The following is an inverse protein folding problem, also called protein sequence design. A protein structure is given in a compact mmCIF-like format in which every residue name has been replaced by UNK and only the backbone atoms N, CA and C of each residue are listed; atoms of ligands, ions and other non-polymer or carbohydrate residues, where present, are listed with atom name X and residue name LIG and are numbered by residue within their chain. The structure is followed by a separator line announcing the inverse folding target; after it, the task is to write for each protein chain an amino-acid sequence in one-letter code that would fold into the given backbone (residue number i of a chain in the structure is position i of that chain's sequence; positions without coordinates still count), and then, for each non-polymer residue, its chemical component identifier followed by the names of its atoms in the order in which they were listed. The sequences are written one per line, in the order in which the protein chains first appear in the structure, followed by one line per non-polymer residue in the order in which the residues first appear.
data_IF_417930985541
#
_entry.id   IF_417930985541
#
_cell.length_a   1.000
_cell.length_b   1.000
_cell.length_c   1.000
_cell.angle_alpha   90.00
_cell.angle_beta   90.00
_cell.angle_gamma   90.00
#
_symmetry.space_group_name_H-M   'P 1'
#
loop_
_entity.id
_entity.type
_entity.pdbx_description
1 polymer ?
#
# COMPACT_ATOMS: atom_id res chain seq x y z
N UNK A 1 -7.28 2.35 -21.06
CA UNK A 1 -6.09 1.72 -20.89
C UNK A 1 -6.43 0.91 -18.92
N UNK A 2 -5.88 0.02 -18.72
CA UNK A 2 -5.82 0.06 -17.51
C UNK A 2 -4.50 -0.14 -17.19
N UNK A 3 -3.78 0.71 -15.80
CA UNK A 3 -2.89 0.69 -15.00
C UNK A 3 -2.34 0.43 -14.15
N UNK A 4 -1.26 -0.37 -13.64
CA UNK A 4 -1.38 -0.89 -12.26
C UNK A 4 0.01 -0.46 -12.23
N UNK A 5 0.27 0.95 -11.01
CA UNK A 5 1.78 0.69 -11.11
C UNK A 5 2.19 1.01 -9.21
N UNK A 6 3.11 -0.17 -9.13
CA UNK A 6 3.67 -0.72 -7.96
C UNK A 6 4.83 0.78 -7.95
N UNK A 7 4.76 1.58 -6.73
CA UNK A 7 5.80 2.49 -6.63
C UNK A 7 6.24 2.31 -5.40
N UNK A 8 7.58 2.22 -5.12
CA UNK A 8 8.70 1.64 -3.85
C UNK A 8 9.89 2.07 -4.29
N UNK A 9 10.45 1.84 -2.63
CA UNK A 9 11.93 2.13 -3.10
C UNK A 9 12.36 3.28 -2.70
N UNK A 10 13.63 3.83 -3.38
CA UNK A 10 14.10 5.25 -3.33
C UNK A 10 12.96 5.97 -4.29
N UNK A 11 12.46 6.03 -5.23
CA UNK A 11 11.29 6.77 -6.21
C UNK A 11 10.21 7.38 -4.97
N UNK A 12 10.05 6.81 -3.46
CA UNK A 12 8.96 7.10 -3.01
C UNK A 12 9.45 9.03 -2.58
N UNK A 13 11.12 8.83 -1.85
CA UNK A 13 11.76 10.06 -1.83
C UNK A 13 11.79 10.81 -2.63
N UNK A 14 11.84 10.39 -4.11
CA UNK A 14 12.56 11.37 -5.65
C UNK A 14 11.60 12.17 -5.82
N UNK A 15 12.25 12.40 -7.06
CA UNK A 15 11.10 13.85 -7.91
C UNK A 15 10.09 12.89 -8.19
N UNK A 16 8.51 13.31 -8.52
CA UNK A 16 7.75 13.68 -8.66
C UNK A 16 7.35 12.60 -10.22
N UNK A 17 8.36 12.65 -11.17
CA UNK A 17 8.25 12.50 -12.75
C UNK A 17 6.80 11.37 -12.90
N UNK A 18 6.86 10.35 -12.15
CA UNK A 18 6.00 9.25 -12.26
C UNK A 18 4.73 9.40 -11.66
N UNK A 19 4.88 9.75 -10.95
CA UNK A 19 3.39 10.24 -10.15
C UNK A 19 2.71 11.31 -11.11
N UNK A 20 3.80 12.30 -12.00
CA UNK A 20 3.39 13.26 -13.02
C UNK A 20 2.37 13.00 -13.94
N UNK A 21 3.21 11.71 -14.80
CA UNK A 21 2.94 10.84 -15.74
C UNK A 21 1.41 9.64 -15.29
N UNK A 22 1.47 9.43 -14.42
CA UNK A 22 0.37 8.92 -13.88
C UNK A 22 -0.56 9.52 -13.51
N UNK A 23 -0.99 10.83 -13.04
CA UNK A 23 -1.62 12.00 -12.88
C UNK A 23 -2.42 12.39 -14.30
N UNK A 24 -1.63 12.20 -15.52
CA UNK A 24 -1.69 12.68 -17.20
C UNK A 24 -2.80 11.50 -17.47
N UNK A 25 -1.93 10.72 -17.66
CA UNK A 25 -2.65 9.42 -17.73
C UNK A 25 -4.22 9.04 -17.38
N UNK A 26 -4.20 9.33 -16.17
CA UNK A 26 -5.53 9.45 -15.58
C UNK A 26 -6.36 10.79 -15.62
N UNK A 27 -5.90 11.80 -15.64
CA UNK A 27 -6.76 12.92 -16.82
C UNK A 27 -7.11 12.75 -18.30
N UNK A 28 -6.79 11.87 -18.87
CA UNK A 28 -6.79 11.21 -20.36
C UNK A 28 -8.08 10.11 -20.08
N UNK A 29 -8.21 9.55 -19.09
CA UNK A 29 -9.23 8.93 -18.81
C UNK A 29 -8.53 7.51 -18.83
N UNK A 30 -7.39 7.35 -18.78
CA UNK A 30 -6.76 5.52 -18.51
C UNK A 30 -7.07 5.39 -16.66
N UNK A 31 -7.81 3.95 -16.85
CA UNK A 31 -8.16 3.32 -15.32
C UNK A 31 -6.76 3.02 -14.73
N UNK A 32 -6.36 4.24 -13.85
CA UNK A 32 -4.92 3.97 -13.03
C UNK A 32 -5.00 3.99 -11.58
N UNK A 33 -4.41 2.96 -11.00
CA UNK A 33 -4.24 2.42 -9.67
C UNK A 33 -2.56 2.98 -9.52
N UNK A 34 -2.59 3.27 -8.03
CA UNK A 34 -1.06 3.28 -7.35
C UNK A 34 -0.85 2.39 -6.37
N UNK A 35 0.27 1.36 -6.58
CA UNK A 35 0.18 -0.01 -5.14
C UNK A 35 1.32 1.00 -4.67
N UNK A 36 1.60 1.22 -3.21
CA UNK A 36 2.57 1.90 -3.06
C UNK A 36 3.71 0.70 -1.37
N UNK A 37 4.59 1.00 -1.57
CA UNK A 37 5.63 -0.21 -0.50
C UNK A 37 6.14 1.29 0.59
N UNK A 38 6.86 1.16 1.32
CA UNK A 38 7.11 1.64 2.70
C UNK A 38 8.24 1.25 3.33
N UNK A 39 9.19 0.55 3.07
CA UNK A 39 10.27 -0.03 3.49
C UNK A 39 11.37 0.77 4.76
N UNK A 40 11.77 1.71 3.91
CA UNK A 40 12.60 2.74 4.41
C UNK A 40 12.05 3.41 5.50
N UNK A 41 10.55 3.57 5.92
CA UNK A 41 9.75 4.62 6.74
C UNK A 41 9.60 3.74 7.54
N UNK A 42 9.06 2.97 7.31
CA UNK A 42 8.95 1.49 8.16
C UNK A 42 9.79 1.07 9.21
N UNK A 43 11.32 1.11 8.45
CA UNK A 43 12.02 0.66 9.43
C UNK A 43 12.92 2.08 10.45
N UNK A 44 12.66 3.22 9.65
CA UNK A 44 12.56 4.23 10.52
C UNK A 44 11.75 4.24 11.71
N UNK A 45 10.34 4.47 11.40
CA UNK A 45 9.22 4.18 12.58
C UNK A 45 9.29 3.14 13.38
N UNK A 46 9.95 1.86 13.33
CA UNK A 46 10.09 1.03 14.12
C UNK A 46 11.56 1.28 15.22
N UNK A 47 12.35 1.63 14.18
CA UNK A 47 13.67 2.16 15.41
C UNK A 47 13.41 2.87 15.92
N UNK A 48 12.65 3.59 16.21
CA UNK A 48 12.03 5.31 16.88
C UNK A 48 11.05 4.42 18.12
N UNK A 49 10.57 2.89 17.78
CA UNK A 49 10.00 2.81 18.49
C UNK A 49 10.52 2.04 19.76
N UNK A 50 11.98 1.54 19.14
CA UNK A 50 12.39 0.78 20.12
C UNK A 50 12.53 -0.53 19.81
N UNK A 51 11.83 -1.10 18.00
CA UNK A 51 11.69 -2.05 17.95
C UNK A 51 12.34 -2.22 16.25
N UNK A 52 13.04 -3.89 16.89
CA UNK A 52 14.21 -3.99 15.90
C UNK A 52 13.39 -5.02 14.90
N UNK A 53 13.94 -4.60 13.45
CA UNK A 53 13.76 -4.86 12.33
C UNK A 53 14.43 -6.39 12.21
N UNK A 54 13.31 -7.35 11.92
CA UNK A 54 13.92 -8.77 11.79
C UNK A 54 13.22 -8.89 10.01
N UNK A 55 14.43 -9.61 9.13
CA UNK A 55 13.59 -10.33 7.82
C UNK A 55 14.52 -11.66 7.47
N UNK A 56 13.06 -12.77 7.10
CA UNK A 56 13.36 -13.63 7.38
C UNK A 56 12.87 -13.98 5.69
N UNK A 57 13.99 -14.37 4.34
CA UNK A 57 13.54 -14.51 3.40
C UNK A 57 13.28 -13.53 2.19
N UNK A 58 13.92 -12.44 2.05
CA UNK A 58 13.45 -10.67 2.42
C UNK A 58 11.98 -10.42 3.11
N UNK A 59 10.85 -11.74 3.73
CA UNK A 59 10.31 -10.75 3.99
C UNK A 59 10.55 -10.37 5.56
N UNK A 60 9.94 -9.21 5.94
CA UNK A 60 9.39 -8.40 7.36
C UNK A 60 8.82 -9.32 8.40
N UNK A 61 9.46 -9.85 9.25
CA UNK A 61 8.61 -10.25 10.65
C UNK A 61 7.94 -9.24 11.23
N UNK A 62 6.91 -9.47 11.26
CA UNK A 62 5.73 -8.79 11.86
C UNK A 62 4.57 -9.07 12.70
N UNK A 63 5.19 -9.07 14.00
CA UNK A 63 4.54 -9.60 15.15
C UNK A 63 3.72 -7.92 15.18
N UNK A 64 2.73 -8.31 16.33
CA UNK A 64 1.45 -7.23 16.61
C UNK A 64 2.01 -6.31 17.26
N UNK A 65 2.81 -6.16 17.72
CA UNK A 65 3.65 -4.55 17.75
C UNK A 65 4.13 -3.94 16.62
N UNK A 66 4.85 -4.55 15.74
CA UNK A 66 5.67 -4.40 14.32
C UNK A 66 4.40 -3.97 13.04
N UNK A 67 2.96 -4.54 13.45
CA UNK A 67 2.37 -4.58 12.68
C UNK A 67 1.67 -3.00 12.72
N UNK A 68 1.26 -2.60 13.94
CA UNK A 68 0.53 -1.96 14.44
C UNK A 68 1.43 -0.35 13.24
N UNK A 69 2.45 -0.62 13.66
CA UNK A 69 3.17 0.46 13.24
C UNK A 69 3.57 0.45 11.64
N UNK A 70 3.40 -0.60 11.07
CA UNK A 70 3.54 -0.91 10.19
C UNK A 70 1.64 -0.29 8.84
N UNK A 71 0.90 -0.96 9.47
CA UNK A 71 -0.30 -0.41 9.63
C UNK A 71 -0.09 1.12 9.33
N UNK A 72 0.28 1.85 10.37
CA UNK A 72 0.28 3.59 10.52
C UNK A 72 1.25 3.95 9.83
N UNK A 73 2.38 3.44 9.28
CA UNK A 73 2.86 4.16 7.98
C UNK A 73 2.79 3.79 6.98
N UNK A 74 1.79 2.94 6.40
CA UNK A 74 1.75 2.31 5.06
C UNK A 74 0.13 2.89 4.76
N UNK A 75 -0.63 3.33 5.67
CA UNK A 75 -2.34 3.46 5.28
C UNK A 75 -1.94 5.06 5.80
N UNK A 76 -1.43 5.42 6.80
CA UNK A 76 -2.26 7.40 6.99
C UNK A 76 -0.13 7.62 6.71
N UNK A 77 0.64 7.33 6.93
CA UNK A 77 1.91 8.11 6.27
C UNK A 77 2.29 8.16 5.21
N UNK A 78 2.35 7.21 4.47
CA UNK A 78 2.82 6.86 2.94
C UNK A 78 1.80 7.37 2.10
N UNK A 79 0.64 6.39 1.97
CA UNK A 79 -0.08 6.54 1.60
C UNK A 79 -0.89 8.31 1.81
N UNK A 80 -1.19 8.88 2.57
CA UNK A 80 -1.36 10.02 2.55
C UNK A 80 -0.44 11.16 1.83
N UNK A 81 0.95 10.72 2.33
CA UNK A 81 1.59 12.12 0.92
C UNK A 81 1.70 11.74 -0.13
N UNK A 82 1.34 10.51 -1.24
CA UNK A 82 1.39 9.81 -2.27
C UNK A 82 -0.01 10.76 -2.72
N UNK A 83 -0.97 10.49 -1.80
CA UNK A 83 -2.64 11.31 -2.64
C UNK A 83 -2.22 12.72 -2.59
N UNK A 84 -1.50 13.51 -1.55
CA UNK A 84 -1.28 14.88 -1.54
C UNK A 84 -0.40 15.20 -2.88
N UNK A 85 0.45 14.40 -2.63
CA UNK A 85 1.55 14.77 -4.75
C UNK A 85 0.96 14.88 -5.46
N UNK A 86 0.09 13.43 -6.04
CA UNK A 86 -0.78 13.51 -7.19
C UNK A 86 -1.69 14.32 -7.25
N UNK A 87 -2.59 14.95 -5.93
CA UNK A 87 -3.98 16.35 -6.16
C UNK A 87 -2.90 17.30 -6.85
N UNK A 88 -1.79 17.53 -6.16
CA UNK A 88 -0.87 18.51 -6.73
C UNK A 88 -0.51 18.14 -8.25
N UNK A 89 -0.37 17.07 -8.86
CA UNK A 89 -0.24 17.12 -10.25
C UNK A 89 -1.30 16.95 -11.10
N UNK A 90 -2.72 17.28 -10.25
CA UNK A 90 -3.93 17.59 -10.66
C UNK A 90 -4.77 15.93 -10.74
N UNK A 91 -4.08 15.03 -10.53
CA UNK A 91 -5.14 13.81 -10.33
C UNK A 91 -6.16 13.72 -9.33
N UNK A 92 -7.58 13.12 -9.22
CA UNK A 92 -8.56 12.84 -8.47
C UNK A 92 -8.14 11.53 -7.23
N UNK A 93 -6.89 11.95 -6.95
CA UNK A 93 -6.34 10.25 -6.09
C UNK A 93 -7.07 10.14 -4.80
N UNK A 94 -7.33 9.22 -4.61
CA UNK A 94 -8.24 8.32 -3.23
C UNK A 94 -7.56 7.31 -2.25
N UNK A 95 -7.05 7.34 -1.35
CA UNK A 95 -6.06 6.74 -0.79
C UNK A 95 -6.82 5.83 0.14
N UNK A 96 -6.58 4.87 -0.08
CA UNK A 96 -7.28 3.23 0.54
C UNK A 96 -6.28 2.19 0.81
N UNK A 97 -6.57 1.44 1.67
CA UNK A 97 -5.66 0.29 1.65
C UNK A 97 -6.28 -1.09 1.31
N UNK A 98 -5.99 -1.92 1.79
CA UNK A 98 -5.94 -3.45 0.83
C UNK A 98 -7.81 -4.27 2.24
N UNK A 99 -7.75 -3.25 3.25
CA UNK A 99 -8.42 -3.37 4.61
C UNK A 99 -10.23 -3.53 3.75
N UNK A 100 -9.71 -1.76 3.31
CA UNK A 100 -11.10 -1.16 2.76
C UNK A 100 -12.06 -1.85 1.83
N UNK A 101 -13.54 -2.02 2.08
CA UNK A 101 -14.64 -3.35 1.27
C UNK A 101 -13.63 -4.59 1.49
N UNK A 102 -12.72 -4.90 2.06
CA UNK A 102 -11.78 -6.39 1.93
C UNK A 102 -11.33 -6.17 0.51
N UNK A 103 -10.59 -5.47 -0.08
CA UNK A 103 -10.13 -5.83 -0.93
C UNK A 103 -8.84 -6.28 -1.16
N UNK A 104 -8.12 -6.53 -0.66
CA UNK A 104 -7.29 -8.08 -0.05
C UNK A 104 -7.58 -8.77 1.58
N UNK A 105 -7.85 -9.76 1.38
CA UNK A 105 -8.13 -10.99 2.14
C UNK A 105 -6.75 -11.72 2.35
N UNK A 106 -6.24 -11.53 3.75
CA UNK A 106 -5.00 -12.67 3.75
C UNK A 106 -4.96 -13.25 4.85
N UNK A 107 -4.25 -14.48 5.03
CA UNK A 107 -3.98 -15.20 5.77
C UNK A 107 -1.89 -14.89 6.32
N UNK A 108 -2.05 -15.63 7.47
CA UNK A 108 -0.63 -15.76 7.95
C UNK A 108 0.21 -16.44 7.32
N UNK A 109 0.75 -16.32 5.69
CA UNK A 109 2.06 -17.18 5.28
C UNK A 109 2.79 -18.03 6.43
N UNK A 110 3.35 -17.76 7.55
CA UNK A 110 3.82 -18.99 8.54
C UNK A 110 3.89 -18.42 9.71
N UNK A 111 3.33 -18.98 10.84
CA UNK A 111 3.28 -18.47 12.20
C UNK A 111 4.73 -17.96 13.21
N UNK A 112 5.98 -17.87 12.36
CA UNK A 112 6.69 -17.68 12.83
C UNK A 112 6.83 -15.97 12.33
N UNK A 113 6.61 -15.86 11.36
CA UNK A 113 6.44 -14.39 10.34
C UNK A 113 5.37 -13.42 11.27
N UNK A 114 4.41 -13.77 11.88
CA UNK A 114 3.81 -13.00 12.37
C UNK A 114 2.51 -12.97 11.45
N UNK A 115 1.96 -11.24 11.37
CA UNK A 115 0.82 -11.07 10.25
C UNK A 115 1.51 -10.69 9.41
N UNK A 116 2.28 -11.21 9.01
CA UNK A 116 2.94 -11.47 7.12
C UNK A 116 1.87 -12.20 6.33
N UNK A 117 1.35 -11.64 5.16
CA UNK A 117 0.51 -12.15 4.23
C UNK A 117 1.50 -13.67 3.74
N UNK A 118 -0.09 -14.52 3.40
CA UNK A 118 1.19 -15.35 2.55
C UNK A 118 -0.16 -15.81 1.16
N UNK A 119 -1.50 -15.93 1.14
CA UNK A 119 -2.11 -16.34 0.33
C UNK A 119 -3.20 -15.18 0.05
N UNK A 120 -2.74 -14.39 -0.93
CA UNK A 120 -3.68 -13.01 -0.84
C UNK A 120 -5.06 -13.39 -1.83
N UNK A 121 -5.99 -13.21 -1.62
CA UNK A 121 -7.35 -13.05 -2.22
C UNK A 121 -7.39 -11.13 -2.69
N UNK A 122 -8.62 -10.87 -4.04
CA UNK A 122 -8.42 -10.07 -4.51
C UNK A 122 -9.64 -9.45 -4.95
N UNK A 123 -10.71 -8.77 -4.11
CA UNK A 123 -11.68 -8.13 -4.67
C UNK A 123 -11.96 -6.54 -5.03
N UNK A 124 -12.04 -6.74 -6.32
CA UNK A 124 -11.61 -5.49 -6.93
C UNK A 124 -12.69 -4.56 -7.05
N UNK A 125 -13.88 -4.80 -6.56
CA UNK A 125 -15.14 -3.91 -7.07
C UNK A 125 -14.76 -2.66 -6.75
N UNK A 126 -14.34 -2.48 -5.59
CA UNK A 126 -14.08 -0.86 -4.89
C UNK A 126 -13.28 -0.15 -6.00
N UNK A 127 -11.89 -0.68 -6.20
CA UNK A 127 -11.09 -0.37 -7.03
C UNK A 127 -11.58 0.13 -8.37
N UNK A 128 -12.66 -0.97 -9.02
CA UNK A 128 -12.89 -0.32 -10.15
C UNK A 128 -14.25 0.74 -10.18
N UNK A 129 -15.35 0.25 -9.49
CA UNK A 129 -16.01 1.68 -9.00
C UNK A 129 -15.15 2.98 -8.79
N UNK A 130 -14.02 2.47 -8.33
CA UNK A 130 -13.10 4.05 -8.17
C UNK A 130 -12.47 4.53 -9.57
N UNK A 131 -12.33 3.81 -10.29
CA UNK A 131 -11.52 4.34 -11.70
C UNK A 131 -12.66 4.53 -12.53
N UNK A 132 -13.58 3.82 -12.69
CA UNK A 132 -15.01 4.12 -13.61
C UNK A 132 -15.81 5.99 -13.32
N UNK A 133 -15.40 6.34 -12.15
CA UNK A 133 -15.51 7.57 -11.61
C UNK A 133 -14.46 8.54 -11.58
N UNK A 134 -13.03 8.30 -12.62
CA UNK A 134 -12.05 8.53 -12.86
C UNK A 134 -11.34 9.30 -11.66
N UNK A 135 -11.42 8.52 -10.35
CA UNK A 135 -10.49 8.67 -9.51
C UNK A 135 -9.42 7.82 -9.44
N UNK A 136 -7.97 7.81 -8.55
CA UNK A 136 -7.04 7.55 -8.69
C UNK A 136 -6.64 6.69 -8.04
N UNK A 137 -7.50 5.60 -7.27
CA UNK A 137 -6.96 4.56 -6.49
C UNK A 137 -5.63 4.41 -5.70
N UNK A 138 -4.58 5.41 -4.65
CA UNK A 138 -3.94 4.76 -3.98
C UNK A 138 -3.58 3.48 -3.00
N UNK A 139 -3.70 2.68 -3.48
CA UNK A 139 -3.63 1.15 -2.26
C UNK A 139 -2.11 1.01 -1.71
N UNK A 140 -2.12 0.83 -0.27
CA UNK A 140 -1.98 0.72 0.49
C UNK A 140 -1.50 -0.88 0.88
N UNK A 141 -0.64 -2.13 0.78
CA UNK A 141 -0.20 -3.60 0.87
C UNK A 141 -0.83 -3.75 2.11
N UNK A 142 -1.84 -3.45 2.93
CA UNK A 142 -2.28 -4.17 4.06
C UNK A 142 -3.83 -4.43 3.94
N UNK A 143 -3.84 -5.81 4.34
CA UNK A 143 -4.83 -7.11 4.02
C UNK A 143 -5.76 -7.45 5.51
N UNK A 144 -6.75 -7.38 5.22
CA UNK A 144 -7.71 -7.74 6.17
C UNK A 144 -7.96 -9.56 6.21
N UNK A 145 -7.58 -9.88 7.52
CA UNK A 145 -7.67 -11.48 7.90
C UNK A 145 -8.94 -12.26 8.66
N UNK A 146 -9.56 -13.11 8.48
CA UNK A 146 -10.72 -13.61 8.60
C UNK A 146 -10.66 -13.46 10.00
N UNK A 147 -9.83 -13.37 11.06
CA UNK A 147 -10.30 -12.84 11.98
C UNK A 147 -10.33 -11.23 12.47
N UNK A 148 -10.53 -10.68 11.65
CA UNK A 148 -10.62 -9.01 11.34
C UNK A 148 -8.86 -8.52 11.96
N UNK A 149 -7.98 -8.92 11.39
CA UNK A 149 -6.94 -8.65 12.05
C UNK A 149 -5.94 -7.96 11.12
N UNK A 150 -5.15 -6.78 11.01
CA UNK A 150 -4.42 -6.31 9.78
C UNK A 150 -3.12 -7.27 9.26
N UNK A 151 -3.04 -7.28 7.97
CA UNK A 151 -1.90 -8.14 7.69
C UNK A 151 -0.96 -7.75 6.77
N UNK A 152 0.17 -7.47 6.91
CA UNK A 152 1.46 -6.81 5.93
C UNK A 152 1.43 -7.71 4.91
N UNK A 153 0.95 -7.00 3.38
CA UNK A 153 1.22 -7.68 2.31
C UNK A 153 2.89 -7.19 1.38
N UNK A 154 3.27 -8.18 0.67
CA UNK A 154 4.37 -8.05 -0.09
C UNK A 154 3.79 -6.54 -1.23
N UNK A 155 3.85 -5.93 -1.41
CA UNK A 155 3.44 -4.69 -2.57
C UNK A 155 3.62 -5.21 -3.49
N UNK A 156 4.82 -6.25 -4.25
CA UNK A 156 5.12 -6.75 -5.63
C UNK A 156 4.20 -7.83 -5.99
N UNK A 157 3.43 -8.31 -4.62
CA UNK A 157 2.51 -9.58 -4.76
C UNK A 157 1.19 -8.82 -5.21
#
# INVERSE_FOLDING_TARGET
MRLVVKYGGNAITGEDNVLRELAERARAGDACVLVHGGGPMIASALARAGIASRFVEGLRVTDEAAMEIVEGVLCATVNKDLVRRLQTCGARAVGISGQDAALLRACSIRRELGRVAGDVTVDPALVEALTERNFLPVVSPVAIGDDGRSYNVNADV
#
